data_IF_249936944095
#
_entry.id   IF_249936944095
#
_cell.length_a   1.000
_cell.length_b   1.000
_cell.length_c   1.000
_cell.angle_alpha   90.00
_cell.angle_beta   90.00
_cell.angle_gamma   90.00
#
_symmetry.space_group_name_H-M   'P 1'
#
loop_
_entity.id
_entity.type
_entity.pdbx_description
1 polymer ?
#
# COMPACT_ATOMS: atom_id res chain seq x y z
N UNK A 1 15.18 23.79 -1.74
CA UNK A 1 14.31 23.54 -0.43
C UNK A 1 13.43 21.93 -0.16
N UNK A 2 14.08 21.01 0.01
CA UNK A 2 13.12 19.82 -0.44
C UNK A 2 12.68 19.04 0.74
N UNK A 3 10.95 19.58 0.90
CA UNK A 3 10.16 18.99 1.89
C UNK A 3 10.52 17.78 2.42
N UNK A 4 10.67 17.11 3.68
CA UNK A 4 10.67 16.00 4.11
C UNK A 4 9.15 16.25 4.71
N UNK A 5 8.64 15.79 3.73
CA UNK A 5 7.60 14.66 4.68
C UNK A 5 7.53 13.64 5.35
N UNK A 6 7.36 14.21 6.79
CA UNK A 6 7.20 13.52 7.69
C UNK A 6 6.08 12.97 7.94
N UNK A 7 5.98 11.36 7.96
CA UNK A 7 4.86 10.49 7.39
C UNK A 7 4.28 10.49 9.13
N UNK A 8 3.74 10.94 9.71
CA UNK A 8 2.44 10.30 10.84
C UNK A 8 2.04 9.22 10.22
N UNK A 9 2.43 8.16 10.40
CA UNK A 9 1.46 6.71 9.62
C UNK A 9 0.21 7.11 10.58
N UNK A 10 -0.75 7.43 9.17
CA UNK A 10 -2.22 7.34 9.51
C UNK A 10 -3.25 6.26 9.64
N UNK A 11 -3.63 5.93 10.46
CA UNK A 11 -4.23 4.92 10.83
C UNK A 11 -5.38 4.45 9.95
N UNK A 12 -5.30 3.49 9.28
CA UNK A 12 -6.16 3.61 8.36
C UNK A 12 -7.88 3.09 8.83
N UNK A 13 -8.68 3.30 8.33
CA UNK A 13 -10.40 3.83 8.97
C UNK A 13 -11.08 3.03 8.36
N UNK A 14 -11.89 2.50 9.00
CA UNK A 14 -13.14 1.46 8.87
C UNK A 14 -14.26 2.29 8.05
N UNK A 15 -14.38 1.99 6.42
CA UNK A 15 -15.76 2.62 6.15
C UNK A 15 -16.55 1.51 5.86
N UNK A 16 -18.11 1.85 6.09
CA UNK A 16 -19.70 1.04 6.57
C UNK A 16 -20.54 2.24 5.86
N UNK A 17 -21.33 1.02 4.80
CA UNK A 17 -22.70 1.84 4.81
C UNK A 17 -23.85 0.98 4.99
N UNK A 18 -23.76 1.08 6.42
CA UNK A 18 -24.56 -0.20 7.04
C UNK A 18 -25.13 0.59 8.55
N UNK A 19 -26.18 0.33 8.88
CA UNK A 19 -26.58 0.65 10.28
C UNK A 19 -25.69 0.09 11.75
N UNK A 20 -25.89 0.89 12.48
CA UNK A 20 -24.86 -0.09 13.60
C UNK A 20 -25.10 -1.09 14.07
N UNK A 21 -24.40 -2.21 14.21
CA UNK A 21 -24.94 -3.73 15.13
C UNK A 21 -23.98 -4.35 16.12
N UNK A 22 -24.70 -5.16 17.27
CA UNK A 22 -23.67 -5.81 17.87
C UNK A 22 -22.13 -6.15 17.25
N UNK A 23 -22.25 -6.55 16.42
CA UNK A 23 -20.84 -7.57 15.44
C UNK A 23 -19.94 -6.36 15.23
N UNK A 24 -20.44 -5.50 14.52
CA UNK A 24 -19.98 -3.76 14.41
C UNK A 24 -19.01 -2.97 15.49
N UNK A 25 -19.93 -3.19 16.43
CA UNK A 25 -19.54 -2.19 17.57
C UNK A 25 -18.80 -3.22 18.97
N UNK A 26 -18.82 -4.42 18.68
CA UNK A 26 -18.07 -5.58 19.06
C UNK A 26 -16.67 -5.64 18.09
N UNK A 27 -16.54 -4.87 17.32
CA UNK A 27 -15.39 -5.30 16.29
C UNK A 27 -14.49 -4.42 16.85
N UNK A 28 -13.85 -4.35 17.97
CA UNK A 28 -13.12 -3.06 18.70
C UNK A 28 -12.59 -1.97 17.94
N UNK A 29 -13.39 -1.40 16.99
CA UNK A 29 -13.57 -0.43 16.86
C UNK A 29 -13.69 1.15 17.59
N UNK A 30 -12.95 1.99 17.58
CA UNK A 30 -13.49 3.37 18.34
C UNK A 30 -13.93 3.98 17.95
N UNK A 31 -14.07 3.59 16.27
CA UNK A 31 -14.74 4.95 15.67
C UNK A 31 -15.01 4.51 13.99
N UNK A 32 -15.84 4.65 13.45
CA UNK A 32 -16.41 3.90 11.92
C UNK A 32 -16.18 5.44 10.78
N UNK A 33 -16.28 5.48 9.91
CA UNK A 33 -16.98 6.30 8.85
C UNK A 33 -17.96 5.68 8.33
N UNK A 34 -18.93 6.68 7.93
CA UNK A 34 -20.13 6.41 6.88
C UNK A 34 -20.55 7.86 5.69
N UNK A 35 -21.30 7.49 5.15
CA UNK A 35 -21.94 7.90 4.25
C UNK A 35 -23.23 9.20 4.79
N UNK A 36 -23.48 10.19 4.38
CA UNK A 36 -24.34 11.05 5.27
C UNK A 36 -25.89 10.84 4.95
N UNK A 37 -26.23 9.43 4.15
CA UNK A 37 -27.28 8.44 4.63
C UNK A 37 -27.81 8.13 5.63
N UNK A 38 -26.28 7.53 6.44
CA UNK A 38 -26.64 6.61 7.71
C UNK A 38 -26.07 7.97 8.74
N UNK A 39 -26.10 8.90 8.88
CA UNK A 39 -25.75 10.05 9.95
C UNK A 39 -27.12 10.09 11.00
N UNK A 40 -28.52 9.62 10.93
CA UNK A 40 -29.59 9.76 11.76
C UNK A 40 -28.98 8.08 12.58
N UNK A 41 -28.57 7.04 12.10
CA UNK A 41 -28.89 5.86 12.13
C UNK A 41 -27.57 5.40 13.27
N UNK A 42 -26.48 6.15 13.42
CA UNK A 42 -25.24 6.30 14.07
C UNK A 42 -25.67 7.15 15.19
N UNK A 43 -26.58 8.30 15.35
CA UNK A 43 -26.98 8.92 16.36
C UNK A 43 -26.36 8.76 17.93
N UNK A 44 -25.33 8.67 18.67
CA UNK A 44 -25.27 8.51 19.67
C UNK A 44 -23.77 7.50 19.61
N UNK A 45 -23.51 7.29 18.73
CA UNK A 45 -22.26 6.22 18.73
C UNK A 45 -21.24 6.90 17.76
N UNK A 46 -19.86 6.55 18.05
CA UNK A 46 -18.86 7.25 17.27
C UNK A 46 -18.74 6.72 15.84
N UNK A 47 -19.18 7.91 14.82
CA UNK A 47 -19.33 7.73 13.40
C UNK A 47 -18.83 9.63 13.28
N UNK A 48 -17.81 9.16 12.09
CA UNK A 48 -17.10 10.53 11.16
C UNK A 48 -18.11 10.18 9.67
N UNK A 49 -18.97 11.47 9.54
CA UNK A 49 -19.47 11.40 8.01
C UNK A 49 -18.88 11.93 7.08
N UNK A 50 -18.60 10.99 5.96
CA UNK A 50 -17.48 11.14 4.68
C UNK A 50 -18.29 10.76 3.60
N UNK A 51 -18.08 11.96 2.60
CA UNK A 51 -18.54 11.93 1.24
C UNK A 51 -17.68 10.76 0.07
N UNK A 52 -17.77 9.63 -0.11
CA UNK A 52 -17.13 8.33 -0.51
C UNK A 52 -17.02 8.90 -2.10
N UNK A 53 -17.80 10.16 -2.74
CA UNK A 53 -17.57 10.15 -4.13
C UNK A 53 -16.34 11.29 -3.91
N UNK A 54 -15.79 12.06 -3.08
CA UNK A 54 -14.62 12.48 -3.23
C UNK A 54 -13.19 11.65 -2.62
N UNK A 55 -13.57 10.18 -2.49
CA UNK A 55 -12.18 9.86 -1.84
C UNK A 55 -11.58 8.95 -3.27
N UNK A 56 -10.36 8.93 -3.54
CA UNK A 56 -9.72 8.06 -4.28
C UNK A 56 -9.56 6.68 -4.47
N UNK A 57 -10.62 6.22 -5.22
CA UNK A 57 -11.17 4.58 -4.80
C UNK A 57 -9.87 3.80 -5.39
N UNK A 58 -9.24 2.98 -4.84
CA UNK A 58 -8.60 2.02 -4.98
C UNK A 58 -8.90 0.56 -5.03
N UNK A 59 -8.37 -0.40 -6.07
CA UNK A 59 -8.38 -2.04 -5.85
C UNK A 59 -8.07 -2.62 -4.57
N UNK A 60 -8.26 -3.88 -4.10
CA UNK A 60 -8.16 -4.41 -3.08
C UNK A 60 -6.89 -5.13 -3.90
N UNK A 61 -6.30 -5.17 -2.64
CA UNK A 61 -4.59 -6.06 -2.91
C UNK A 61 -4.58 -7.28 -2.18
N UNK A 62 -4.03 -7.93 -3.01
CA UNK A 62 -4.04 -9.46 -2.28
C UNK A 62 -3.19 -10.50 -3.16
N UNK A 63 -3.05 -11.70 -3.27
CA UNK A 63 -2.24 -12.43 -3.78
C UNK A 63 -3.26 -13.47 -4.82
N UNK A 64 -3.19 -13.73 -6.30
CA UNK A 64 -3.24 -14.11 -7.17
C UNK A 64 -2.47 -15.79 -7.69
N UNK A 65 -3.28 -16.64 -6.71
CA UNK A 65 -2.27 -18.25 -6.80
C UNK A 65 -2.61 -18.93 -8.36
N UNK A 66 -2.04 -19.29 -9.23
CA UNK A 66 -2.22 -19.66 -10.61
C UNK A 66 -1.67 -21.12 -10.73
N UNK A 67 -2.52 -21.76 -8.98
CA UNK A 67 -1.67 -23.40 -9.22
C UNK A 67 -2.11 -24.22 -10.33
N UNK A 68 -3.10 -24.07 -11.40
CA UNK A 68 -3.34 -24.94 -12.23
C UNK A 68 -3.04 -24.58 -13.69
N UNK A 69 -2.17 -23.88 -13.88
CA UNK A 69 -2.20 -23.32 -15.14
C UNK A 69 -0.16 -23.46 -15.75
N UNK A 70 0.01 -24.52 -15.99
CA UNK A 70 1.63 -24.47 -16.64
C UNK A 70 2.36 -23.55 -17.41
N UNK A 71 3.16 -23.04 -16.55
CA UNK A 71 3.73 -21.96 -16.95
C UNK A 71 5.33 -21.90 -16.38
N UNK A 72 6.28 -21.21 -16.75
CA UNK A 72 7.54 -20.83 -16.65
C UNK A 72 8.23 -20.12 -15.33
N UNK A 73 7.51 -20.24 -14.22
CA UNK A 73 7.30 -19.88 -13.03
C UNK A 73 6.25 -20.13 -11.99
N UNK A 74 6.14 -20.83 -10.87
CA UNK A 74 4.91 -21.12 -10.01
C UNK A 74 5.03 -19.65 -8.94
N UNK A 75 5.41 -18.78 -9.50
CA UNK A 75 5.88 -17.51 -8.28
C UNK A 75 4.11 -16.80 -8.41
N UNK A 76 3.46 -16.29 -7.20
CA UNK A 76 2.01 -15.73 -7.56
C UNK A 76 2.26 -14.16 -7.76
N UNK A 77 1.09 -14.26 -8.56
CA UNK A 77 0.95 -12.16 -8.74
C UNK A 77 0.53 -11.97 -7.75
N UNK A 78 1.31 -10.35 -7.16
CA UNK A 78 0.80 -9.87 -6.18
C UNK A 78 0.08 -8.42 -6.19
N UNK A 79 -1.62 -8.43 -5.77
CA UNK A 79 -1.96 -7.28 -6.20
C UNK A 79 -1.52 -6.05 -5.20
N UNK A 80 -0.93 -5.36 -5.27
CA UNK A 80 -0.52 -3.77 -4.32
C UNK A 80 -0.82 -2.86 -4.78
N UNK A 81 -1.86 -1.88 -3.66
CA UNK A 81 -1.72 -0.79 -4.42
C UNK A 81 -0.02 0.55 -4.04
N UNK A 82 0.72 -0.41 -3.52
CA UNK A 82 1.85 0.18 -3.28
C UNK A 82 2.59 1.48 -4.55
N UNK A 83 2.45 0.74 -5.52
CA UNK A 83 3.21 2.04 -7.17
C UNK A 83 1.91 2.88 -6.87
N UNK A 84 1.08 3.16 -6.48
CA UNK A 84 0.04 4.33 -6.34
C UNK A 84 0.71 5.24 -5.18
N UNK A 85 0.57 4.39 -4.42
CA UNK A 85 1.05 5.62 -2.67
C UNK A 85 2.35 5.80 -3.26
N UNK A 86 3.23 5.06 -3.72
CA UNK A 86 4.54 5.56 -4.22
C UNK A 86 4.50 6.89 -5.18
N UNK A 87 3.37 7.19 -6.21
CA UNK A 87 3.32 8.11 -7.08
C UNK A 87 2.69 9.44 -6.29
N UNK A 88 2.15 8.78 -5.10
CA UNK A 88 1.40 9.63 -4.47
C UNK A 88 -0.62 9.56 -4.54
N UNK A 89 -0.82 9.43 -3.69
CA UNK A 89 -2.60 9.84 -3.87
C UNK A 89 -3.17 10.86 -3.73
N UNK A 90 -4.31 11.71 -4.28
CA UNK A 90 -4.78 12.71 -3.61
C UNK A 90 -5.81 12.32 -2.81
N UNK A 91 -5.71 12.97 -1.27
CA UNK A 91 -6.60 12.73 -0.09
C UNK A 91 -6.40 11.24 0.17
N UNK A 92 -7.79 10.97 0.77
CA UNK A 92 -7.82 9.65 1.49
C UNK A 92 -8.39 8.60 0.52
N UNK A 93 -7.80 7.53 0.08
CA UNK A 93 -8.20 6.65 -0.71
C UNK A 93 -9.26 5.70 0.05
N UNK A 94 -10.03 5.41 -0.92
CA UNK A 94 -11.36 4.45 -0.35
C UNK A 94 -10.75 3.09 -1.01
N UNK A 95 -10.52 1.79 -0.41
CA UNK A 95 -9.74 0.85 -0.65
C UNK A 95 -11.17 -0.19 -0.87
N UNK A 96 -11.80 -1.20 -1.62
CA UNK A 96 -12.75 -2.00 -1.73
C UNK A 96 -12.07 -3.21 -1.35
N UNK A 97 -12.01 -3.46 -0.30
CA UNK A 97 -11.18 -4.81 -0.17
C UNK A 97 -11.73 -6.52 -0.06
N UNK A 98 -13.29 -6.18 -0.38
CA UNK A 98 -13.97 -7.54 -0.53
C UNK A 98 -13.14 -8.83 0.44
N UNK A 99 -13.59 -9.81 0.22
CA UNK A 99 -13.67 -10.86 1.66
C UNK A 99 -12.40 -11.06 2.18
N UNK A 100 -12.25 -11.00 3.00
CA UNK A 100 -10.72 -11.87 3.94
C UNK A 100 -9.60 -10.61 3.49
N UNK A 101 -10.16 -10.01 3.08
CA UNK A 101 -8.35 -8.84 2.69
C UNK A 101 -8.61 -7.29 3.52
N UNK A 102 -9.62 -6.83 3.97
CA UNK A 102 -9.54 -6.18 4.85
C UNK A 102 -8.16 -5.52 5.71
N UNK A 103 -8.01 -6.58 6.21
CA UNK A 103 -6.26 -6.60 7.41
C UNK A 103 -5.62 -6.43 6.96
N UNK A 104 -5.48 -7.32 5.27
CA UNK A 104 -4.02 -6.79 4.50
C UNK A 104 -4.04 -5.50 3.95
N UNK A 105 -5.22 -4.94 3.65
CA UNK A 105 -5.62 -3.35 3.16
C UNK A 105 -4.96 -2.28 4.08
N UNK A 106 -5.45 -2.48 5.25
CA UNK A 106 -5.57 -1.85 6.26
C UNK A 106 -3.68 -1.95 6.41
N UNK A 107 -3.07 -3.09 6.26
CA UNK A 107 -1.75 -3.18 6.74
C UNK A 107 -0.72 -2.75 5.37
N UNK A 108 -1.22 -2.49 3.92
CA UNK A 108 -0.74 -2.19 3.00
C UNK A 108 -0.82 -0.67 3.33
N UNK A 109 -2.03 -0.30 3.47
CA UNK A 109 -2.11 1.04 3.45
C UNK A 109 -0.97 2.00 5.06
N UNK A 110 -1.01 1.33 5.97
CA UNK A 110 -0.51 1.99 6.92
C UNK A 110 1.34 1.60 6.36
N UNK A 111 1.50 0.45 5.79
CA UNK A 111 3.09 0.46 5.56
C UNK A 111 3.45 1.69 4.88
N UNK A 112 2.76 2.28 3.67
CA UNK A 112 3.04 2.94 3.14
C UNK A 112 2.70 4.55 3.47
N UNK A 113 1.95 4.78 4.77
CA UNK A 113 1.65 6.02 5.28
C UNK A 113 0.28 6.47 4.36
N UNK A 114 -0.29 5.94 3.88
CA UNK A 114 -1.26 6.12 3.13
C UNK A 114 -2.69 6.55 3.93
N UNK A 115 -3.37 7.89 4.12
CA UNK A 115 -4.48 8.07 4.71
C UNK A 115 -5.65 7.15 4.05
N UNK A 116 -6.31 5.47 4.41
CA UNK A 116 -6.99 5.19 3.80
C UNK A 116 -8.81 4.84 4.94
N UNK A 117 -9.65 4.73 3.81
CA UNK A 117 -11.07 3.89 4.48
C UNK A 117 -11.24 2.67 3.47
N UNK A 118 -11.10 1.39 4.43
CA UNK A 118 -11.10 0.29 4.24
C UNK A 118 -12.89 -0.13 4.06
N UNK A 119 -13.34 -0.79 3.15
CA UNK A 119 -14.71 -0.46 3.07
C UNK A 119 -14.53 -2.10 3.50
N UNK A 120 -15.11 -2.79 4.20
CA UNK A 120 -15.31 -4.28 4.78
C UNK A 120 -16.65 -4.58 5.08
N UNK A 121 -17.40 -6.12 4.62
CA UNK A 121 -17.96 -6.95 5.06
C UNK A 121 -18.14 -7.11 6.85
N UNK A 122 -19.11 -7.62 7.32
CA UNK A 122 -19.09 -8.79 8.61
C UNK A 122 -18.27 -9.51 9.00
N UNK A 123 -18.41 -9.83 8.61
CA UNK A 123 -17.23 -11.17 8.23
C UNK A 123 -15.42 -10.56 8.76
N UNK A 124 -15.03 -9.53 8.38
CA UNK A 124 -14.14 -9.21 8.24
C UNK A 124 -13.77 -7.98 9.50
N UNK A 125 -14.83 -7.49 10.09
CA UNK A 125 -14.65 -6.35 11.01
C UNK A 125 -14.37 -6.69 12.18
N UNK A 126 -14.16 -8.04 12.66
CA UNK A 126 -13.31 -8.13 13.73
C UNK A 126 -11.68 -8.44 13.31
N UNK A 127 -11.69 -8.98 12.37
CA UNK A 127 -9.74 -8.99 12.05
C UNK A 127 -9.31 -7.35 11.24
N UNK A 128 -10.29 -6.91 10.75
CA UNK A 128 -10.01 -4.90 10.87
C UNK A 128 -9.47 -4.84 12.10
N UNK A 129 -10.58 -4.49 13.40
CA UNK A 129 -10.33 -4.11 14.43
C UNK A 129 -8.87 -4.80 14.97
N UNK A 130 -8.68 -6.14 14.83
CA UNK A 130 -7.47 -6.71 15.10
C UNK A 130 -5.93 -6.51 14.66
N UNK A 131 -6.22 -6.21 13.60
CA UNK A 131 -4.84 -5.71 12.73
C UNK A 131 -4.92 -4.02 13.09
N UNK A 132 -5.99 -3.47 12.84
CA UNK A 132 -5.94 -1.78 13.84
C UNK A 132 -5.13 -1.75 14.77
N UNK A 133 -5.72 -2.66 16.03
CA UNK A 133 -4.83 -2.70 17.09
C UNK A 133 -3.41 -2.81 17.19
N UNK A 134 -3.28 -3.48 16.30
CA UNK A 134 -1.71 -4.25 16.06
C UNK A 134 -0.91 -2.79 15.48
N UNK A 135 -1.61 -2.09 14.43
CA UNK A 135 -0.89 -1.20 13.85
C UNK A 135 -0.74 0.06 14.64
N UNK A 136 -1.25 0.71 16.03
CA UNK A 136 -1.74 1.38 16.75
C UNK A 136 -0.59 0.40 17.75
N UNK A 137 -0.38 -0.33 17.70
CA UNK A 137 0.68 -0.46 19.26
C UNK A 137 1.97 -0.62 18.14
N UNK A 138 2.23 -0.64 17.09
CA UNK A 138 3.94 -0.44 15.88
C UNK A 138 4.30 1.11 16.71
N UNK A 139 5.53 1.17 16.73
CA UNK A 139 6.17 2.38 16.80
C UNK A 139 6.00 3.75 15.81
N UNK A 140 5.70 4.72 16.00
CA UNK A 140 5.75 5.78 15.19
C UNK A 140 6.72 5.95 14.22
N UNK A 141 6.81 5.75 13.08
CA UNK A 141 7.91 5.59 12.08
C UNK A 141 8.09 6.90 11.28
N UNK A 142 9.08 7.62 12.18
CA UNK A 142 9.36 9.14 11.91
C UNK A 142 10.62 9.02 11.08
N UNK A 143 10.76 8.21 10.36
CA UNK A 143 12.54 7.45 9.67
C UNK A 143 11.73 7.75 7.68
N UNK A 144 12.36 8.93 7.40
CA UNK A 144 12.24 8.53 5.78
C UNK A 144 12.53 7.15 4.81
N UNK A 145 11.58 7.28 3.97
CA UNK A 145 11.32 5.88 3.35
C UNK A 145 12.93 5.70 2.76
N UNK A 146 13.43 4.40 2.72
CA UNK A 146 15.09 4.42 1.86
C UNK A 146 14.56 3.92 0.75
N UNK A 147 15.32 4.11 -0.56
CA UNK A 147 15.22 3.78 -2.29
C UNK A 147 16.61 4.19 -2.92
N UNK A 148 16.78 3.33 -3.58
CA UNK A 148 18.41 3.25 -4.13
C UNK A 148 17.73 3.40 -5.75
N UNK A 149 16.48 3.26 -5.81
CA UNK A 149 16.18 3.24 -7.44
C UNK A 149 15.32 4.82 -7.79
N UNK A 150 15.69 5.57 -8.54
CA UNK A 150 14.62 6.61 -9.11
C UNK A 150 13.80 6.18 -10.09
N UNK A 151 12.75 6.15 -9.83
CA UNK A 151 11.68 5.73 -11.35
C UNK A 151 10.69 7.13 -11.97
N UNK A 152 11.78 7.06 -12.97
CA UNK A 152 11.23 8.53 -13.89
C UNK A 152 9.70 8.50 -14.55
N UNK A 153 8.71 8.25 -13.63
CA UNK A 153 6.96 8.03 -13.75
C UNK A 153 6.97 9.27 -14.82
N UNK A 154 6.37 8.48 -15.98
CA UNK A 154 5.59 9.28 -17.23
C UNK A 154 4.02 9.12 -17.05
N UNK A 155 3.80 8.41 -16.20
CA UNK A 155 2.15 8.09 -16.05
C UNK A 155 1.54 7.45 -16.89
N UNK A 156 2.80 6.67 -17.95
CA UNK A 156 1.72 5.46 -18.60
C UNK A 156 1.56 4.17 -18.22
N UNK A 157 0.85 3.29 -18.50
CA UNK A 157 0.28 2.24 -17.88
C UNK A 157 1.77 1.33 -18.10
N UNK A 158 2.37 1.40 -18.49
CA UNK A 158 3.92 0.65 -18.46
C UNK A 158 4.58 0.67 -17.61
N UNK A 159 4.44 2.40 -17.16
CA UNK A 159 5.25 2.42 -16.04
C UNK A 159 4.82 2.09 -14.52
N UNK A 160 3.49 2.32 -14.83
CA UNK A 160 2.43 1.12 -13.53
C UNK A 160 2.85 -0.01 -13.82
N UNK A 161 3.04 -1.15 -14.65
CA UNK A 161 3.19 -2.14 -14.32
C UNK A 161 5.01 -2.57 -14.21
N UNK A 162 5.63 -1.46 -14.68
CA UNK A 162 6.85 -1.84 -14.16
C UNK A 162 7.53 -1.32 -12.60
N UNK A 163 6.66 -0.68 -12.00
CA UNK A 163 6.45 -0.28 -10.50
C UNK A 163 6.42 -1.58 -9.77
N UNK A 164 4.89 -2.36 -10.37
CA UNK A 164 4.71 -3.32 -9.49
C UNK A 164 5.50 -4.64 -9.65
N UNK A 165 6.00 -4.44 -10.36
CA UNK A 165 7.40 -5.74 -10.60
C UNK A 165 8.60 -5.38 -9.70
N UNK A 166 9.09 -4.26 -9.90
CA UNK A 166 9.91 -3.70 -8.36
C UNK A 166 9.81 -3.67 -6.89
N UNK A 167 8.17 -3.79 -7.05
CA UNK A 167 7.91 -4.01 -5.85
C UNK A 167 7.69 -5.32 -5.31
N UNK A 168 7.34 -5.77 -5.68
CA UNK A 168 7.05 -7.39 -5.94
C UNK A 168 8.69 -8.31 -5.95
N UNK A 169 9.40 -7.69 -6.10
CA UNK A 169 11.28 -8.01 -6.01
C UNK A 169 11.77 -7.28 -5.03
N UNK A 170 10.84 -5.99 -3.77
CA UNK A 170 11.45 -5.48 -3.24
C UNK A 170 12.43 -4.67 -3.76
N UNK A 171 12.66 -4.56 -4.65
CA UNK A 171 13.53 -3.53 -5.54
C UNK A 171 13.36 -2.01 -4.97
N UNK A 172 13.53 -1.49 -3.66
CA UNK A 172 12.99 -0.56 -3.40
C UNK A 172 13.40 0.89 -4.11
N UNK A 173 12.17 1.57 -4.65
CA UNK A 173 12.26 2.25 -5.79
C UNK A 173 11.56 3.81 -4.92
N UNK A 174 11.99 5.45 -5.33
CA UNK A 174 10.86 6.05 -5.61
C UNK A 174 11.02 6.92 -6.77
N UNK A 175 9.51 7.32 -6.58
CA UNK A 175 9.39 8.27 -8.02
C UNK A 175 9.97 9.41 -8.07
N UNK A 176 10.17 9.88 -9.07
CA UNK A 176 11.00 11.05 -9.11
C UNK A 176 10.87 11.77 -10.67
N UNK A 177 10.70 13.06 -10.89
CA UNK A 177 10.74 13.79 -11.82
C UNK A 177 11.72 14.05 -13.00
N UNK A 178 13.03 13.91 -12.18
CA UNK A 178 14.41 14.17 -13.00
C UNK A 178 15.09 13.56 -12.45
N UNK A 179 16.13 12.68 -12.88
CA UNK A 179 17.31 12.01 -12.59
C UNK A 179 17.72 12.35 -11.15
N UNK A 180 18.16 11.36 -10.26
CA UNK A 180 18.86 12.03 -8.69
C UNK A 180 19.87 11.27 -8.52
N UNK A 181 21.11 12.21 -8.57
CA UNK A 181 22.73 11.23 -8.57
C UNK A 181 22.61 11.24 -7.30
N UNK A 182 21.98 11.36 -6.27
CA UNK A 182 21.69 10.53 -4.51
C UNK A 182 21.28 9.14 -5.03
N UNK A 183 21.24 8.93 -5.91
CA UNK A 183 20.14 7.49 -6.29
C UNK A 183 21.64 6.01 -7.24
N UNK A 184 21.23 5.14 -6.85
CA UNK A 184 22.45 4.21 -7.46
C UNK A 184 21.90 3.61 -8.85
N UNK A 185 20.89 4.10 -9.21
CA UNK A 185 20.15 4.06 -10.34
C UNK A 185 19.14 4.40 -10.58
N UNK A 186 18.92 5.12 -11.99
CA UNK A 186 17.77 6.19 -12.12
C UNK A 186 17.08 5.16 -13.74
N UNK A 187 15.67 5.19 -13.55
CA UNK A 187 14.75 3.97 -14.59
C UNK A 187 13.56 4.69 -15.14
N UNK A 188 14.06 4.36 -16.45
CA UNK A 188 12.60 5.18 -17.12
C UNK A 188 11.44 3.58 -17.61
N UNK A 189 10.50 4.26 -17.15
CA UNK A 189 9.16 3.11 -18.00
C UNK A 189 9.92 2.20 -19.34
N UNK A 190 9.55 0.99 -19.15
CA UNK A 190 9.82 0.49 -20.83
C UNK A 190 8.43 -0.48 -20.99
N UNK A 191 8.03 -0.49 -22.35
CA UNK A 191 7.00 -1.41 -22.90
C UNK A 191 7.68 -2.40 -22.92
N UNK A 192 6.59 -3.61 -22.96
CA UNK A 192 7.37 -5.06 -23.04
C UNK A 192 6.70 -5.41 -22.05
N UNK A 193 8.19 -7.15 -21.93
CA UNK A 193 8.12 -7.70 -20.69
C UNK A 193 8.46 -6.53 -19.48
N UNK A 194 7.94 -6.78 -18.77
CA UNK A 194 7.94 -5.98 -17.25
C UNK A 194 8.90 -6.81 -16.62
N UNK A 195 8.63 -8.09 -16.18
CA UNK A 195 10.09 -8.55 -15.94
C UNK A 195 11.33 -8.67 -16.09
N UNK A 196 11.54 -8.49 -17.25
CA UNK A 196 12.75 -7.84 -17.89
C UNK A 196 12.99 -6.56 -17.89
N UNK A 197 12.33 -5.68 -17.32
CA UNK A 197 13.12 -4.26 -16.59
C UNK A 197 13.60 -4.35 -14.72
N UNK A 198 12.67 -5.22 -14.35
CA UNK A 198 13.13 -5.33 -12.81
C UNK A 198 14.03 -6.10 -12.87
N UNK A 199 14.68 -6.93 -13.77
CA UNK A 199 15.87 -7.94 -14.21
C UNK A 199 17.11 -7.02 -14.04
N UNK A 200 16.72 -6.49 -15.17
CA UNK A 200 17.75 -5.54 -15.47
C UNK A 200 18.27 -4.09 -14.78
N UNK A 201 16.69 -3.95 -14.08
CA UNK A 201 17.37 -3.01 -13.03
C UNK A 201 18.36 -3.71 -11.80
N UNK A 202 17.46 -4.66 -11.42
CA UNK A 202 18.50 -5.55 -10.41
C UNK A 202 20.13 -5.67 -10.87
N UNK A 203 20.21 -6.51 -12.07
CA UNK A 203 21.68 -6.67 -12.81
C UNK A 203 22.83 -5.19 -12.71
N UNK A 204 21.84 -3.93 -12.70
CA UNK A 204 22.54 -2.40 -12.47
C UNK A 204 22.76 -2.38 -11.05
N UNK A 205 21.93 -2.72 -10.10
CA UNK A 205 22.05 -2.55 -9.09
C UNK A 205 23.17 -2.82 -8.56
N UNK A 206 23.41 -4.36 -8.88
CA UNK A 206 23.57 -5.34 -7.92
C UNK A 206 23.00 -5.88 -7.36
N UNK A 207 23.31 -7.37 -6.90
CA UNK A 207 22.71 -7.60 -5.21
C UNK A 207 23.66 -6.63 -4.06
N UNK A 208 24.63 -6.86 -4.47
CA UNK A 208 25.67 -6.23 -2.64
C UNK A 208 24.91 -4.84 -2.66
N UNK A 209 23.99 -3.83 -3.58
CA UNK A 209 23.28 -2.74 -3.25
C UNK A 209 22.11 -2.35 -2.64
N UNK A 210 21.50 -3.70 -2.52
CA UNK A 210 20.04 -3.79 -2.59
C UNK A 210 20.11 -3.73 -1.03
N UNK A 211 19.23 -2.70 -0.72
CA UNK A 211 18.62 -2.19 0.76
C UNK A 211 18.20 -3.41 1.28
N UNK A 212 17.28 -4.25 0.52
CA UNK A 212 16.52 -5.46 1.01
C UNK A 212 16.34 -6.43 0.32
N UNK A 213 16.92 -7.78 0.99
CA UNK A 213 16.81 -8.93 0.40
C UNK A 213 15.57 -9.69 1.41
N UNK A 214 14.77 -10.20 0.56
CA UNK A 214 13.81 -11.45 0.91
C UNK A 214 14.10 -12.59 0.60
N UNK A 215 14.40 -13.59 1.66
CA UNK A 215 14.85 -14.67 0.89
C UNK A 215 13.51 -16.01 1.33
N UNK A 216 12.86 -16.83 0.66
CA UNK A 216 11.98 -17.69 0.59
C UNK A 216 10.44 -17.00 0.39
N UNK A 217 9.86 -15.20 0.17
CA UNK A 217 8.75 -15.13 -0.04
C UNK A 217 8.50 -14.29 -1.65
N UNK A 218 7.66 -14.54 -2.20
CA UNK A 218 7.30 -13.94 -3.15
C UNK A 218 6.29 -13.13 -3.23
N UNK A 219 5.67 -13.18 -1.89
CA UNK A 219 4.24 -12.49 -1.69
C UNK A 219 4.42 -10.90 -1.01
N UNK A 220 5.79 -10.98 0.04
CA UNK A 220 5.75 -10.35 0.76
C UNK A 220 6.30 -8.72 0.40
N UNK A 221 5.69 -7.27 0.46
CA UNK A 221 6.08 -6.36 0.05
C UNK A 221 6.47 -5.46 1.26
N UNK A 222 7.65 -4.91 1.29
CA UNK A 222 8.24 -4.03 2.20
C UNK A 222 8.35 -2.58 1.64
N UNK A 223 8.22 -1.90 2.91
CA UNK A 223 8.66 -0.85 2.39
C UNK A 223 9.78 -0.29 3.90
N UNK A 224 11.18 -0.20 3.51
CA UNK A 224 12.19 -0.15 4.22
C UNK A 224 12.42 1.65 5.07
N UNK A 225 12.11 1.74 6.60
CA UNK A 225 12.46 3.51 6.83
C UNK A 225 13.88 3.48 7.25
N UNK A 226 14.90 4.19 7.26
CA UNK A 226 15.82 4.40 8.39
C UNK A 226 16.42 5.83 8.26
N UNK A 227 18.06 6.15 8.72
CA UNK A 227 18.32 6.88 8.71
C UNK A 227 19.54 7.23 7.24
N UNK A 228 19.26 8.32 6.30
CA UNK A 228 19.61 8.22 5.57
C UNK A 228 21.00 8.11 5.01
N UNK A 229 22.13 8.59 6.20
CA UNK A 229 23.27 8.78 6.31
C UNK A 229 24.07 7.39 6.42
N UNK A 230 23.49 6.31 7.05
CA UNK A 230 23.48 4.95 6.61
C UNK A 230 23.58 3.93 5.31
N UNK A 231 23.91 4.47 4.47
CA UNK A 231 24.03 3.45 3.00
C UNK A 231 25.10 2.90 3.01
#
# INVERSE_FOLDING_TARGET
MTGVLLLAAALPGLFVDADPSPALLGAQLDCVNIPAARAEAWKGQCATVVDPAALTKLPSPGVRYRMNEARASSAPWVDSNGARYARGIKGTALIAAGDGNAALAAAEAHAFGAGALITAGPKDWKAFGEMRKFLAALPGGDLPALANIGFLDDGSPAAAENMILLLRRNLLFRVVTTPDARLDVNVKPKSGDPNAVAYEVRQKLTDSKRLLRLYGSEVVVARLSGNATRR
#
